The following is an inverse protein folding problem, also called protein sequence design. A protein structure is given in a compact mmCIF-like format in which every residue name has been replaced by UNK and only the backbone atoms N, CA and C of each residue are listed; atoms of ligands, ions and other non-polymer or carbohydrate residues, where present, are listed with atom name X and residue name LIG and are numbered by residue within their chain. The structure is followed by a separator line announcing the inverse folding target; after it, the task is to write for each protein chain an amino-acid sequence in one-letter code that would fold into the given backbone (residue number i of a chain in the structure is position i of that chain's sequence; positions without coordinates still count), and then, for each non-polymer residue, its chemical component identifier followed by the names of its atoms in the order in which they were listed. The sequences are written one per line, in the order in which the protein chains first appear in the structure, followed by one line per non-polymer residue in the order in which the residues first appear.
data_IF_400534272462
#
_entry.id   IF_400534272462
#
_cell.length_a   1.000
_cell.length_b   1.000
_cell.length_c   1.000
_cell.angle_alpha   90.00
_cell.angle_beta   90.00
_cell.angle_gamma   90.00
#
_symmetry.space_group_name_H-M   'P 1'
#
loop_
_entity.id
_entity.type
_entity.pdbx_description
1 polymer ?
#
# COMPACT_ATOMS: atom_id res chain seq x y z
N UNK A 1 -23.79 6.61 3.29
CA UNK A 1 -24.49 8.01 2.23
C UNK A 1 -23.55 8.83 1.68
N UNK A 2 -22.02 9.11 2.23
CA UNK A 2 -21.12 9.61 1.54
C UNK A 2 -20.43 8.77 0.27
N UNK A 3 -20.19 7.53 0.94
CA UNK A 3 -19.47 6.35 -0.16
C UNK A 3 -20.29 6.41 -1.47
N UNK A 4 -21.57 6.46 -1.32
CA UNK A 4 -22.97 5.78 -2.62
C UNK A 4 -22.44 7.19 -3.27
N UNK A 5 -22.78 8.51 -2.79
CA UNK A 5 -22.92 9.40 -3.33
C UNK A 5 -21.45 9.90 -3.95
N UNK A 6 -20.30 9.62 -3.52
CA UNK A 6 -18.84 9.65 -4.19
C UNK A 6 -18.65 9.10 -5.13
N UNK A 7 -19.29 7.56 -4.80
CA UNK A 7 -19.28 6.53 -6.14
C UNK A 7 -20.07 6.86 -7.56
N UNK A 8 -21.23 7.24 -7.26
CA UNK A 8 -22.70 7.87 -7.94
C UNK A 8 -21.80 9.16 -8.49
N UNK A 9 -21.16 9.98 -8.16
CA UNK A 9 -21.08 11.30 -8.80
C UNK A 9 -19.99 11.43 -9.85
N UNK A 10 -18.68 11.23 -9.12
CA UNK A 10 -17.42 9.98 -9.91
C UNK A 10 -17.98 9.43 -11.34
N UNK A 11 -19.07 8.32 -11.40
CA UNK A 11 -19.34 7.80 -12.86
C UNK A 11 -20.20 8.75 -13.52
N UNK A 12 -20.42 9.40 -12.78
CA UNK A 12 -22.12 10.31 -14.24
C UNK A 12 -20.66 11.15 -14.68
N UNK A 13 -19.18 11.38 -14.03
CA UNK A 13 -18.40 12.07 -14.63
C UNK A 13 -17.28 11.44 -15.46
N UNK A 14 -17.73 9.62 -15.68
CA UNK A 14 -16.57 8.78 -16.20
C UNK A 14 -15.59 8.77 -15.91
N UNK A 15 -14.99 8.97 -14.22
CA UNK A 15 -14.25 8.73 -13.16
C UNK A 15 -14.05 7.52 -13.04
N UNK A 16 -14.99 6.95 -13.16
CA UNK A 16 -15.49 5.36 -12.19
C UNK A 16 -16.20 5.08 -13.47
N UNK A 17 -15.11 3.60 -13.58
CA UNK A 17 -15.39 2.40 -14.79
C UNK A 17 -16.62 1.79 -13.97
N UNK A 18 -17.95 0.69 -14.23
CA UNK A 18 -17.87 -0.38 -13.71
C UNK A 18 -17.00 -1.53 -14.01
N UNK A 19 -17.31 -2.32 -12.73
CA UNK A 19 -16.63 -3.64 -12.46
C UNK A 19 -17.38 -4.47 -11.74
N UNK A 20 -17.38 -6.15 -12.05
CA UNK A 20 -17.66 -6.89 -11.23
C UNK A 20 -18.39 -6.86 -9.65
N UNK A 21 -19.40 -6.91 -9.40
CA UNK A 21 -19.47 -6.99 -8.19
C UNK A 21 -19.68 -5.70 -7.43
N UNK A 22 -20.07 -4.58 -7.88
CA UNK A 22 -20.51 -2.91 -7.16
C UNK A 22 -18.80 -2.71 -7.11
N UNK A 23 -18.02 -3.19 -7.69
CA UNK A 23 -16.56 -2.82 -7.64
C UNK A 23 -16.18 -1.50 -8.62
N UNK A 24 -15.55 -0.40 -8.45
CA UNK A 24 -15.61 0.37 -9.53
C UNK A 24 -13.86 0.76 -9.63
N UNK A 25 -13.73 0.59 -11.12
CA UNK A 25 -11.89 1.24 -11.50
C UNK A 25 -11.95 2.53 -11.57
N UNK A 26 -10.90 3.07 -10.90
CA UNK A 26 -10.63 4.58 -11.15
C UNK A 26 -10.25 4.35 -12.94
N UNK A 27 -10.60 5.66 -13.82
CA UNK A 27 -10.33 5.97 -14.90
C UNK A 27 -10.04 7.29 -14.99
N UNK A 28 -9.82 8.09 -14.32
CA UNK A 28 -9.49 9.66 -14.04
C UNK A 28 -8.71 9.95 -12.38
N UNK A 29 -7.62 10.40 -12.17
CA UNK A 29 -7.34 10.54 -11.05
C UNK A 29 -8.06 11.58 -10.37
N UNK A 30 -8.76 12.45 -10.64
CA UNK A 30 -9.10 13.76 -10.28
C UNK A 30 -10.28 13.71 -9.76
N UNK A 31 -10.71 12.94 -8.94
CA UNK A 31 -11.78 12.81 -7.77
C UNK A 31 -12.57 13.72 -7.22
N UNK A 32 -13.76 13.90 -7.86
CA UNK A 32 -14.54 15.09 -7.22
C UNK A 32 -15.13 14.37 -5.53
N UNK A 33 -14.58 15.39 -4.65
CA UNK A 33 -14.93 15.10 -3.18
C UNK A 33 -13.95 14.37 -2.49
N UNK A 34 -12.70 13.97 -3.24
CA UNK A 34 -11.73 13.70 -2.50
C UNK A 34 -11.10 14.41 -1.07
N UNK A 35 -10.96 15.53 -1.50
CA UNK A 35 -10.55 16.52 -0.18
C UNK A 35 -11.47 16.01 1.13
N UNK A 36 -12.55 15.91 0.79
CA UNK A 36 -13.83 15.75 1.64
C UNK A 36 -13.97 14.66 2.26
N UNK A 37 -13.34 13.57 1.36
CA UNK A 37 -13.08 11.88 1.73
C UNK A 37 -11.97 12.05 3.12
N UNK A 38 -10.75 12.72 2.66
CA UNK A 38 -9.38 13.12 3.67
C UNK A 38 -10.44 13.84 4.86
N UNK A 39 -10.85 14.96 4.48
CA UNK A 39 -11.44 15.09 6.13
C UNK A 39 -12.71 14.97 7.36
N UNK A 40 -13.00 14.01 6.24
CA UNK A 40 -14.00 12.82 6.82
C UNK A 40 -13.28 11.78 7.61
N UNK A 41 -12.06 11.32 7.13
CA UNK A 41 -10.85 10.42 7.55
C UNK A 41 -10.19 10.76 9.00
N UNK A 42 -9.46 12.48 8.69
CA UNK A 42 -8.63 13.03 9.64
C UNK A 42 -9.84 13.24 10.82
N UNK A 43 -11.07 13.93 10.75
CA UNK A 43 -11.70 14.58 11.66
C UNK A 43 -13.05 13.62 12.26
N UNK A 44 -13.56 12.70 11.15
CA UNK A 44 -14.63 12.04 11.36
C UNK A 44 -15.02 11.11 13.24
N UNK A 45 -15.48 10.41 13.23
CA UNK A 45 -16.15 9.58 14.66
C UNK A 45 -14.92 8.13 13.68
N UNK A 46 -14.83 7.11 14.80
CA UNK A 46 -14.04 6.30 14.40
C UNK A 46 -14.54 5.14 12.92
N UNK A 47 -16.14 5.07 13.46
CA UNK A 47 -16.48 4.53 12.05
C UNK A 47 -16.69 5.13 10.66
N UNK A 48 -17.04 6.19 10.49
CA UNK A 48 -16.61 7.11 9.62
C UNK A 48 -15.22 7.12 8.62
N UNK A 49 -14.32 7.45 9.65
CA UNK A 49 -13.23 7.44 9.40
C UNK A 49 -12.41 5.80 8.55
N UNK A 50 -12.96 4.90 9.47
CA UNK A 50 -12.40 3.25 9.15
C UNK A 50 -13.08 3.13 7.93
N UNK A 51 -14.64 3.83 7.50
CA UNK A 51 -14.82 3.30 6.41
C UNK A 51 -14.24 4.69 5.22
N UNK A 52 -14.37 5.55 5.62
CA UNK A 52 -13.04 6.46 4.89
C UNK A 52 -11.94 6.28 4.14
N UNK A 53 -10.90 5.02 5.20
CA UNK A 53 -9.87 4.48 5.03
C UNK A 53 -10.15 3.37 3.80
N UNK A 54 -11.28 2.69 4.39
CA UNK A 54 -11.34 1.96 3.01
C UNK A 54 -11.72 1.86 1.34
N UNK A 55 -12.09 3.13 1.87
CA UNK A 55 -12.91 3.72 0.60
C UNK A 55 -11.97 4.65 -0.32
N UNK A 56 -10.92 4.95 0.38
CA UNK A 56 -9.12 5.48 -0.18
C UNK A 56 -8.62 4.54 -1.07
N UNK A 57 -8.26 3.45 0.19
CA UNK A 57 -7.67 2.20 -0.82
C UNK A 57 -8.16 1.43 -0.95
N UNK A 58 -9.50 1.65 -1.48
CA UNK A 58 -10.24 0.82 -2.86
C UNK A 58 -10.23 1.70 -4.34
N UNK A 59 -10.03 2.92 -3.78
CA UNK A 59 -10.02 4.04 -4.94
C UNK A 59 -8.35 4.12 -5.49
N UNK A 60 -7.23 4.13 -4.76
CA UNK A 60 -6.12 3.93 -5.39
C UNK A 60 -5.18 2.63 -5.58
N UNK A 61 -6.39 1.47 -5.11
CA UNK A 61 -5.42 -0.07 -5.28
C UNK A 61 -6.70 -0.32 -6.80
N UNK A 62 -7.79 0.06 -7.13
CA UNK A 62 -8.65 -0.15 -7.93
C UNK A 62 -7.93 0.45 -9.37
N UNK A 63 -7.05 0.29 -9.89
CA UNK A 63 -6.90 1.26 -11.30
C UNK A 63 -7.48 0.49 -12.77
N UNK A 64 -8.27 1.24 -13.74
CA UNK A 64 -8.26 0.74 -14.44
C UNK A 64 -7.02 0.04 -15.41
N UNK A 65 -7.31 -1.06 -16.76
CA UNK A 65 -6.16 -0.80 -17.75
C UNK A 65 -5.65 0.52 -18.44
N UNK A 66 -6.70 1.60 -19.08
CA UNK A 66 -5.97 2.90 -19.67
C UNK A 66 -4.79 3.09 -18.54
N UNK A 67 -4.80 3.58 -17.37
CA UNK A 67 -4.27 3.91 -16.00
C UNK A 67 -3.12 3.32 -15.84
N UNK A 68 -2.76 1.88 -16.47
CA UNK A 68 -1.87 1.15 -15.76
C UNK A 68 -0.29 1.82 -16.19
N UNK A 69 -0.61 2.35 -17.25
CA UNK A 69 1.20 2.67 -17.95
C UNK A 69 1.83 4.19 -16.98
N UNK A 70 0.62 4.56 -15.52
CA UNK A 70 0.27 5.97 -15.25
C UNK A 70 0.91 5.28 -13.53
N UNK A 71 0.98 3.86 -13.61
CA UNK A 71 0.53 3.72 -12.35
C UNK A 71 1.89 3.85 -11.26
N UNK A 72 2.77 3.97 -11.52
CA UNK A 72 3.99 3.97 -11.02
C UNK A 72 3.48 5.51 -10.52
N UNK A 73 3.69 6.73 -11.49
CA UNK A 73 3.31 7.70 -10.90
C UNK A 73 2.24 8.02 -10.15
N UNK A 74 0.87 7.38 -10.18
CA UNK A 74 -0.16 7.37 -9.02
C UNK A 74 -0.11 6.70 -8.09
N UNK A 75 1.04 5.86 -8.15
CA UNK A 75 1.74 5.18 -6.61
C UNK A 75 2.47 6.36 -5.48
N UNK A 76 3.37 7.04 -6.44
CA UNK A 76 3.83 8.18 -5.92
C UNK A 76 3.38 9.57 -5.66
N UNK A 77 2.47 9.82 -6.41
CA UNK A 77 1.43 11.13 -6.47
C UNK A 77 0.59 11.00 -4.63
N UNK A 78 0.30 9.69 -4.63
CA UNK A 78 -0.66 8.89 -3.31
C UNK A 78 0.06 9.05 -2.39
N UNK A 79 1.68 8.30 -2.06
CA UNK A 79 2.25 8.69 -1.27
C UNK A 79 2.39 9.81 -0.86
N UNK A 80 3.26 10.33 -1.61
CA UNK A 80 3.47 11.72 -1.37
C UNK A 80 2.71 12.74 -0.73
N UNK A 81 1.47 12.61 -1.51
CA UNK A 81 0.22 13.16 -0.82
C UNK A 81 -0.37 12.91 0.61
N UNK A 82 0.20 12.02 1.44
CA UNK A 82 -0.13 10.91 2.49
C UNK A 82 0.72 11.62 3.52
N UNK A 83 2.57 11.53 2.66
CA UNK A 83 3.53 12.16 3.79
C UNK A 83 3.72 13.73 3.79
N UNK A 84 2.49 14.71 2.51
CA UNK A 84 2.88 15.86 3.09
C UNK A 84 1.84 16.26 4.17
N UNK A 85 0.43 15.49 4.44
CA UNK A 85 -0.80 15.42 5.09
C UNK A 85 0.23 15.11 6.45
N UNK A 86 1.06 14.11 6.81
CA UNK A 86 1.48 13.69 7.81
C UNK A 86 2.32 15.03 8.40
N UNK A 87 3.30 15.15 7.60
CA UNK A 87 4.07 16.32 7.88
C UNK A 87 3.36 17.33 8.22
N UNK A 88 2.26 18.65 8.06
CA UNK A 88 0.93 18.96 8.40
C UNK A 88 0.86 18.80 9.93
N UNK A 89 0.70 17.40 10.32
CA UNK A 89 0.16 16.75 11.65
C UNK A 89 1.37 17.12 12.28
N UNK A 90 2.50 16.31 12.35
CA UNK A 90 3.27 15.99 13.08
C UNK A 90 3.87 17.61 13.34
N UNK A 91 3.82 18.70 12.46
CA UNK A 91 4.48 20.34 12.88
C UNK A 91 3.61 20.87 14.05
N UNK A 92 1.95 20.41 13.49
CA UNK A 92 1.01 20.88 14.64
C UNK A 92 1.51 19.98 15.98
N UNK A 93 1.59 19.34 16.02
CA UNK A 93 2.56 17.97 17.39
C UNK A 93 3.17 19.10 17.98
N UNK A 94 4.69 19.49 17.08
CA UNK A 94 5.59 20.23 17.47
C UNK A 94 4.92 21.64 18.86
N UNK A 95 4.02 22.02 17.99
CA UNK A 95 3.48 23.51 18.36
C UNK A 95 2.86 23.00 19.84
N UNK A 96 3.04 24.02 20.79
CA UNK A 96 2.49 23.39 22.34
C UNK A 96 1.01 23.66 22.15
N UNK A 97 -0.14 22.97 21.75
CA UNK A 97 -1.57 22.80 22.14
C UNK A 97 -1.86 22.55 23.59
N UNK A 98 -3.06 22.60 23.45
CA UNK A 98 -3.63 21.63 24.56
C UNK A 98 -4.03 20.59 24.66
N UNK A 99 -4.47 19.94 25.73
CA UNK A 99 -4.35 18.82 25.85
C UNK A 99 -5.14 17.70 24.70
N UNK A 100 -6.94 18.56 24.75
CA UNK A 100 -7.65 18.08 24.07
C UNK A 100 -7.45 17.99 22.58
N UNK A 101 -6.64 19.42 22.41
CA UNK A 101 -6.57 19.06 20.70
C UNK A 101 -4.70 17.77 20.53
N UNK A 102 -4.38 17.80 21.14
CA UNK A 102 -3.27 17.36 21.75
C UNK A 102 -3.97 15.52 21.17
N UNK A 103 -4.82 15.27 21.69
CA UNK A 103 -5.63 13.79 21.24
C UNK A 103 -6.24 13.95 19.75
N UNK A 104 -6.82 14.81 19.42
CA UNK A 104 -7.52 14.83 18.10
C UNK A 104 -6.45 14.54 16.86
N UNK A 105 -5.08 15.73 17.38
CA UNK A 105 -3.71 15.26 16.25
C UNK A 105 -3.57 14.34 16.22
N UNK A 106 -3.33 13.79 17.00
CA UNK A 106 -2.80 12.21 16.96
C UNK A 106 -3.68 11.11 17.01
N UNK A 107 -4.88 11.48 16.99
CA UNK A 107 -5.55 10.43 16.61
C UNK A 107 -5.64 10.48 14.73
N UNK A 108 -5.49 12.10 13.58
CA UNK A 108 -5.44 12.32 12.80
C UNK A 108 -4.23 11.61 12.09
N UNK A 109 -3.10 11.61 12.64
CA UNK A 109 -1.51 11.06 12.55
C UNK A 109 -1.69 9.83 12.39
N UNK A 110 -2.55 8.85 13.55
CA UNK A 110 -2.62 7.24 13.36
C UNK A 110 -3.46 7.25 12.23
N UNK A 111 -4.05 7.74 12.15
CA UNK A 111 -5.49 7.40 10.62
C UNK A 111 -4.50 7.92 9.26
N UNK A 112 -3.60 8.46 9.28
CA UNK A 112 -3.08 8.63 8.01
C UNK A 112 -1.89 7.56 7.95
N UNK A 113 -1.36 6.76 9.59
CA UNK A 113 -0.63 5.94 9.01
C UNK A 113 -1.32 4.61 9.04
N UNK A 114 -2.79 3.91 8.84
CA UNK A 114 -3.75 2.83 9.18
C UNK A 114 -3.93 3.52 7.30
N UNK A 115 -4.26 4.59 6.69
CA UNK A 115 -4.18 4.83 5.25
C UNK A 115 -3.24 4.47 4.42
N UNK A 116 -2.02 4.23 5.01
CA UNK A 116 -0.57 4.04 4.56
C UNK A 116 -0.38 2.91 4.73
N UNK A 117 -0.75 1.87 5.30
CA UNK A 117 -0.48 0.70 6.11
C UNK A 117 -1.78 -0.65 4.92
N UNK A 118 -2.46 0.44 5.36
CA UNK A 118 -4.06 -0.22 4.19
C UNK A 118 -3.71 -0.47 3.11
N UNK A 119 -3.09 0.60 2.53
CA UNK A 119 -3.00 0.83 0.83
C UNK A 119 -1.87 -0.16 0.66
N UNK A 120 -0.51 -0.06 1.42
CA UNK A 120 0.43 -1.14 0.99
C UNK A 120 0.34 -2.66 1.42
N UNK A 121 -0.82 -2.71 2.29
CA UNK A 121 -1.03 -3.78 2.18
C UNK A 121 -1.80 -4.26 1.02
N UNK A 122 -2.54 -3.99 1.15
CA UNK A 122 -3.77 -4.30 -0.34
C UNK A 122 -2.74 -4.34 -1.77
N UNK A 123 -2.00 -3.36 -1.89
CA UNK A 123 -0.35 -3.27 -3.20
C UNK A 123 -0.10 -4.67 -3.06
N UNK A 124 0.76 -4.83 -1.45
CA UNK A 124 1.00 -6.33 -1.40
C UNK A 124 0.57 -7.69 -1.82
N UNK A 125 -0.71 -7.40 -1.22
CA UNK A 125 -1.88 -8.43 -1.18
C UNK A 125 -2.60 -8.84 -3.10
N UNK A 126 -2.43 -7.77 -3.83
CA UNK A 126 -2.41 -7.39 -5.22
C UNK A 126 -1.32 -7.70 -6.05
N UNK A 127 0.43 -8.32 -5.63
CA UNK A 127 1.15 -8.42 -6.39
C UNK A 127 1.46 -9.84 -6.72
N UNK A 128 1.69 -10.65 -7.77
CA UNK A 128 1.05 -11.71 -7.69
C UNK A 128 2.55 -12.11 -8.73
N UNK A 129 3.16 -11.19 -8.90
CA UNK A 129 4.85 -11.65 -9.67
C UNK A 129 5.86 -12.19 -8.68
N UNK A 130 7.25 -12.47 -9.18
CA UNK A 130 8.16 -12.75 -8.38
C UNK A 130 8.97 -11.55 -8.11
N UNK A 131 9.01 -11.52 -6.61
CA UNK A 131 9.35 -10.50 -5.50
C UNK A 131 11.10 -10.30 -5.48
N UNK A 132 11.56 -9.48 -5.86
CA UNK A 132 13.23 -9.55 -5.34
C UNK A 132 13.44 -8.97 -3.84
N UNK A 133 11.80 -8.47 -3.46
CA UNK A 133 12.43 -8.19 -1.78
C UNK A 133 10.81 -8.72 -1.41
N UNK A 134 10.80 -9.04 0.02
CA UNK A 134 9.81 -9.27 0.48
C UNK A 134 8.56 -8.09 0.70
N UNK A 135 7.17 -9.14 0.91
CA UNK A 135 6.24 -7.97 1.21
C UNK A 135 6.83 -7.41 2.42
N UNK A 136 6.51 -6.08 2.51
CA UNK A 136 6.97 -4.80 3.82
C UNK A 136 6.21 -6.07 5.22
N UNK A 137 5.10 -6.71 4.85
CA UNK A 137 4.00 -7.78 6.35
C UNK A 137 5.02 -8.61 6.92
N UNK A 138 5.64 -8.83 5.61
CA UNK A 138 6.78 -9.91 5.96
C UNK A 138 8.34 -10.06 6.46
N UNK A 139 8.94 -8.81 5.80
CA UNK A 139 10.00 -8.11 6.00
C UNK A 139 10.19 -7.39 7.31
N UNK A 140 8.77 -7.29 7.70
CA UNK A 140 9.28 -6.69 9.64
C UNK A 140 9.54 -7.89 10.31
N UNK A 141 10.79 -7.82 11.38
CA UNK A 141 10.77 -8.33 12.60
C UNK A 141 12.57 -9.68 11.82
N UNK A 142 12.51 -9.87 10.77
CA UNK A 142 13.47 -11.04 10.28
C UNK A 142 14.94 -10.45 10.06
N UNK A 143 15.53 -10.81 9.66
CA UNK A 143 17.25 -10.35 9.79
C UNK A 143 17.67 -10.81 7.91
N UNK A 144 17.94 -10.23 7.09
CA UNK A 144 18.96 -10.79 6.39
C UNK A 144 20.19 -11.59 6.36
N UNK A 145 19.53 -12.53 5.72
CA UNK A 145 20.83 -13.67 5.61
C UNK A 145 21.24 -13.90 4.14
N UNK A 146 22.64 -14.81 4.44
CA UNK A 146 22.80 -15.13 3.25
C UNK A 146 23.31 -17.12 2.79
N UNK A 147 22.35 -17.63 2.22
CA UNK A 147 22.16 -18.89 1.95
C UNK A 147 23.04 -18.99 1.15
N UNK A 148 24.09 -20.04 1.45
CA UNK A 148 25.00 -20.48 0.87
C UNK A 148 24.46 -22.04 0.18
N UNK A 149 24.34 -22.37 -1.26
CA UNK A 149 23.66 -23.75 -1.79
C UNK A 149 25.19 -24.24 -2.52
N UNK A 150 25.23 -25.18 -2.22
CA UNK A 150 26.12 -26.47 -1.74
C UNK A 150 25.59 -27.42 -3.37
N UNK A 151 26.12 -27.56 -4.49
CA UNK A 151 25.38 -28.52 -5.28
C UNK A 151 26.16 -29.61 -5.77
N UNK A 152 26.10 -31.19 -4.95
CA UNK A 152 27.53 -32.18 -5.54
C UNK A 152 26.42 -32.73 -6.48
N UNK A 153 26.82 -32.64 -7.78
CA UNK A 153 26.06 -33.15 -8.90
C UNK A 153 26.68 -34.63 -9.11
N UNK A 154 28.40 -35.20 -8.35
CA UNK A 154 28.39 -36.41 -8.93
C UNK A 154 29.25 -36.18 -10.01
N UNK A 155 30.68 -36.80 -9.70
CA UNK A 155 32.04 -37.12 -10.58
C UNK A 155 32.14 -35.80 -11.86
N UNK A 156 33.32 -35.06 -11.22
CA UNK A 156 34.65 -34.28 -11.68
C UNK A 156 34.20 -32.86 -11.83
N UNK A 157 33.05 -32.66 -11.19
CA UNK A 157 32.65 -30.92 -11.46
C UNK A 157 33.12 -30.24 -10.46
N UNK A 158 33.57 -29.35 -10.60
CA UNK A 158 34.15 -27.99 -9.45
C UNK A 158 32.76 -27.89 -8.66
N UNK A 159 33.12 -28.07 -7.32
CA UNK A 159 32.21 -27.60 -6.31
C UNK A 159 32.01 -25.93 -5.84
N UNK A 160 31.08 -25.16 -6.73
CA UNK A 160 30.71 -23.83 -6.68
C UNK A 160 29.97 -23.96 -5.98
N UNK A 161 30.24 -23.24 -4.69
CA UNK A 161 29.47 -23.01 -3.63
C UNK A 161 29.00 -21.43 -4.17
N UNK A 162 27.39 -21.88 -4.50
CA UNK A 162 26.71 -20.14 -3.99
C UNK A 162 25.97 -19.38 -3.43
N UNK A 163 26.45 -17.82 -3.15
CA UNK A 163 25.67 -17.59 -2.27
C UNK A 163 24.91 -16.55 -2.87
N UNK A 164 23.63 -16.54 -2.35
CA UNK A 164 22.92 -15.72 -2.00
C UNK A 164 22.15 -15.02 -1.24
N UNK A 165 21.83 -13.37 -1.67
CA UNK A 165 21.38 -12.51 -0.27
C UNK A 165 19.71 -13.09 -0.13
N UNK A 166 18.90 -13.58 0.96
CA UNK A 166 18.07 -13.75 1.51
C UNK A 166 17.65 -13.06 2.58
N UNK A 167 16.50 -13.44 3.63
CA UNK A 167 15.83 -13.08 4.49
C UNK A 167 15.19 -13.82 5.57
N UNK A 168 15.25 -14.04 6.38
CA UNK A 168 14.56 -14.66 7.88
C UNK A 168 13.33 -15.79 7.23
N UNK A 169 12.19 -14.61 6.99
CA UNK A 169 10.98 -14.77 6.54
C UNK A 169 10.65 -15.41 5.38
N UNK A 170 11.27 -15.22 4.39
CA UNK A 170 11.33 -15.92 3.22
C UNK A 170 10.40 -17.22 3.11
N UNK A 171 9.94 -17.54 1.89
CA UNK A 171 9.29 -19.05 1.94
C UNK A 171 10.01 -19.90 1.30
N UNK A 172 10.34 -21.28 1.67
CA UNK A 172 11.29 -22.65 0.87
C UNK A 172 10.46 -22.30 -0.54
N UNK A 173 9.54 -22.07 -0.86
CA UNK A 173 8.95 -21.79 -2.06
C UNK A 173 9.70 -21.55 -2.73
N UNK A 174 9.97 -19.80 -2.38
CA UNK A 174 11.02 -18.68 -3.26
C UNK A 174 12.28 -19.23 -3.39
N UNK A 175 12.83 -19.92 -2.46
CA UNK A 175 14.08 -20.43 -2.60
C UNK A 175 13.85 -21.32 -3.57
N UNK A 176 13.26 -22.52 -3.61
CA UNK A 176 13.23 -23.69 -4.79
C UNK A 176 13.05 -23.17 -5.91
N UNK A 177 12.43 -21.70 -6.11
CA UNK A 177 12.23 -21.13 -7.51
C UNK A 177 13.65 -19.98 -7.84
N UNK A 178 14.31 -19.83 -6.82
CA UNK A 178 15.24 -19.05 -7.19
C UNK A 178 16.70 -19.92 -7.18
N UNK A 179 16.55 -21.20 -7.05
CA UNK A 179 17.43 -22.43 -7.33
C UNK A 179 17.41 -22.77 -8.67
N UNK A 180 16.08 -23.31 -9.39
CA UNK A 180 15.74 -24.06 -10.50
C UNK A 180 15.74 -22.80 -11.35
N UNK A 181 15.45 -21.60 -11.64
CA UNK A 181 15.95 -20.40 -12.12
C UNK A 181 17.26 -20.43 -12.85
N UNK A 182 18.02 -20.47 -12.01
CA UNK A 182 19.65 -20.72 -12.72
C UNK A 182 19.57 -22.18 -13.33
#
# INVERSE_FOLDING_TARGET
CFDRFFKSVNAQLNKFLPKRRSMRLINDEDLVGIEYLWKLILNGSDIVANRGIQLIKEVYTNISPSLKNDIKRIHQTFLSECFKRLRVVYDKIKSKTTQATHQQIINSLIRILVVLREYLAECDYSYHKDRHSLPISRAFRGRPVILVFRVNTGQNRQIDDYENPSHLNETWGHIRRMIYNR
#
